data_IF_258071120971
#
_entry.id   IF_258071120971
#
_cell.length_a   1.000
_cell.length_b   1.000
_cell.length_c   1.000
_cell.angle_alpha   90.00
_cell.angle_beta   90.00
_cell.angle_gamma   90.00
#
_symmetry.space_group_name_H-M   'P 1'
#
loop_
_entity.id
_entity.type
_entity.pdbx_description
1 polymer ?
#
# COMPACT_ATOMS: atom_id res chain seq x y z
N UNK A 1 -61.51 -13.88 -26.50
CA UNK A 1 -62.86 -13.06 -25.37
C UNK A 1 -62.39 -13.59 -24.37
N UNK A 2 -62.30 -13.09 -23.03
CA UNK A 2 -62.38 -12.79 -21.54
C UNK A 2 -62.55 -13.96 -20.82
N UNK A 3 -62.62 -14.74 -19.85
CA UNK A 3 -61.83 -13.30 -18.78
C UNK A 3 -61.36 -14.59 -17.55
N UNK A 4 -60.56 -14.36 -16.93
CA UNK A 4 -60.63 -13.64 -15.08
C UNK A 4 -61.17 -14.82 -14.59
N UNK A 5 -60.42 -14.97 -13.06
CA UNK A 5 -60.54 -15.22 -11.95
C UNK A 5 -59.43 -15.13 -11.00
N UNK A 6 -59.60 -14.49 -9.67
CA UNK A 6 -58.54 -13.93 -9.12
C UNK A 6 -58.05 -14.75 -7.52
N UNK A 7 -56.92 -14.42 -7.35
CA UNK A 7 -56.46 -14.06 -6.08
C UNK A 7 -56.62 -15.24 -4.66
N UNK A 8 -55.33 -15.10 -4.31
CA UNK A 8 -55.23 -15.22 -2.88
C UNK A 8 -53.51 -15.24 -2.69
N UNK A 9 -53.40 -14.51 -1.49
CA UNK A 9 -52.06 -13.89 -0.61
C UNK A 9 -51.35 -14.96 -0.28
N UNK A 10 -50.13 -15.06 -0.04
CA UNK A 10 -49.51 -15.42 1.37
C UNK A 10 -48.27 -14.70 1.15
N UNK A 11 -47.71 -13.17 1.63
CA UNK A 11 -46.50 -13.14 1.94
C UNK A 11 -45.73 -13.85 3.22
N UNK A 12 -44.52 -14.27 2.76
CA UNK A 12 -43.74 -14.73 3.76
C UNK A 12 -41.78 -14.50 3.22
N UNK A 13 -42.11 -13.63 4.18
CA UNK A 13 -40.52 -13.26 5.15
C UNK A 13 -39.33 -13.42 4.31
N UNK A 14 -38.63 -12.42 4.40
CA UNK A 14 -37.22 -12.15 4.41
C UNK A 14 -36.03 -13.22 5.01
N UNK A 15 -35.74 -13.86 4.01
CA UNK A 15 -33.77 -14.31 5.09
C UNK A 15 -32.80 -13.11 4.62
N UNK A 16 -32.87 -12.47 5.49
CA UNK A 16 -31.54 -11.51 5.71
C UNK A 16 -30.34 -12.59 5.58
N UNK A 17 -29.81 -12.77 4.65
CA UNK A 17 -27.85 -13.04 4.87
C UNK A 17 -27.40 -11.86 5.72
N UNK A 18 -28.14 -11.04 6.96
CA UNK A 18 -26.84 -10.27 7.34
C UNK A 18 -26.16 -11.32 8.28
N UNK A 19 -25.08 -11.56 7.31
CA UNK A 19 -23.89 -12.12 8.61
C UNK A 19 -22.72 -10.95 8.80
N UNK A 20 -23.29 -9.82 8.96
CA UNK A 20 -22.40 -9.02 9.59
C UNK A 20 -20.97 -9.29 10.04
N UNK A 21 -20.05 -8.72 8.70
CA UNK A 21 -18.76 -9.05 9.64
C UNK A 21 -18.45 -8.35 10.56
N UNK A 22 -18.58 -9.00 11.62
CA UNK A 22 -18.05 -8.67 13.08
C UNK A 22 -16.65 -7.20 12.56
N UNK A 23 -17.22 -5.96 12.54
CA UNK A 23 -15.72 -4.73 12.78
C UNK A 23 -15.12 -5.41 13.83
N UNK A 24 -13.98 -6.09 14.30
CA UNK A 24 -13.13 -6.36 14.85
C UNK A 24 -12.53 -4.85 14.76
N UNK A 25 -12.15 -4.67 16.31
CA UNK A 25 -11.50 -2.39 16.37
C UNK A 25 -10.54 -3.24 15.30
N UNK A 26 -10.01 -2.58 14.35
CA UNK A 26 -9.03 -2.04 13.25
C UNK A 26 -7.90 -2.51 13.98
N UNK A 27 -7.72 -3.66 14.17
CA UNK A 27 -6.11 -3.99 14.09
C UNK A 27 -5.21 -2.90 13.00
N UNK A 28 -4.85 -1.91 13.15
CA UNK A 28 -3.86 -0.99 12.59
C UNK A 28 -2.89 -2.24 12.15
N UNK A 29 -2.13 -2.36 11.05
CA UNK A 29 -1.31 -3.37 11.14
C UNK A 29 -0.11 -2.64 11.21
N UNK A 30 0.81 -3.52 12.24
CA UNK A 30 2.17 -3.04 12.52
C UNK A 30 2.58 -2.44 11.01
N UNK A 31 3.69 -1.70 11.21
CA UNK A 31 4.63 -0.80 9.87
C UNK A 31 5.77 -1.71 10.64
N UNK A 32 6.82 -2.26 9.71
CA UNK A 32 8.29 -2.69 9.96
C UNK A 32 8.77 -1.79 8.80
N UNK A 33 10.10 -1.90 9.07
CA UNK A 33 11.10 -1.09 8.14
C UNK A 33 12.48 -1.60 8.09
N UNK A 34 12.78 -2.47 7.10
CA UNK A 34 13.84 -3.48 7.29
C UNK A 34 15.13 -2.50 7.07
N UNK A 35 16.17 -2.89 7.79
CA UNK A 35 17.26 -2.61 7.59
C UNK A 35 17.91 -2.02 6.55
N UNK A 36 17.50 -2.25 5.33
CA UNK A 36 18.07 -1.99 3.63
C UNK A 36 16.95 -0.33 3.62
N UNK A 37 16.03 -0.52 4.03
CA UNK A 37 14.80 0.64 3.48
C UNK A 37 15.44 1.72 4.52
N UNK A 38 15.85 1.42 6.01
CA UNK A 38 16.34 2.63 6.72
C UNK A 38 17.46 3.31 6.34
N UNK A 39 18.32 2.59 5.70
CA UNK A 39 19.79 2.89 4.89
C UNK A 39 19.39 3.76 3.40
N UNK A 40 18.37 3.44 3.23
CA UNK A 40 17.66 4.38 1.96
C UNK A 40 17.21 5.57 2.40
N UNK A 41 16.42 5.50 3.58
CA UNK A 41 15.60 6.30 3.93
C UNK A 41 17.14 7.81 4.42
N UNK A 42 18.24 7.07 5.38
CA UNK A 42 19.33 7.66 5.62
C UNK A 42 19.91 8.22 4.15
N UNK A 43 19.85 7.73 3.24
CA UNK A 43 20.30 8.02 2.30
C UNK A 43 19.73 8.86 1.44
N UNK A 44 18.40 9.10 1.23
CA UNK A 44 17.95 10.28 0.77
C UNK A 44 17.50 11.68 1.67
N UNK A 45 17.85 11.46 2.89
CA UNK A 45 18.09 12.86 3.41
C UNK A 45 19.44 13.27 3.54
N UNK A 46 20.17 12.41 3.98
CA UNK A 46 21.69 12.94 3.31
C UNK A 46 21.76 14.07 2.00
N UNK A 47 20.83 13.05 0.56
CA UNK A 47 21.13 13.69 -0.74
C UNK A 47 20.16 14.70 -0.09
N UNK A 48 19.23 14.71 0.10
CA UNK A 48 18.31 16.12 0.20
C UNK A 48 18.73 17.22 1.37
N UNK A 49 19.44 17.08 1.97
CA UNK A 49 19.88 17.94 2.87
C UNK A 49 21.21 18.78 1.84
N UNK A 50 22.27 17.95 1.68
CA UNK A 50 23.03 17.93 0.33
C UNK A 50 22.42 19.35 -0.43
N UNK A 51 21.38 18.39 -1.12
CA UNK A 51 20.99 19.28 -2.42
C UNK A 51 20.21 20.62 -2.46
N UNK A 52 19.32 20.66 -1.06
CA UNK A 52 18.20 21.07 -1.10
C UNK A 52 17.91 22.11 0.37
N UNK A 53 18.68 21.61 1.50
CA UNK A 53 19.12 22.32 2.90
C UNK A 53 17.77 21.29 3.54
N UNK A 54 18.40 21.69 4.90
CA UNK A 54 18.02 20.70 6.39
C UNK A 54 16.52 20.89 6.33
N UNK A 55 15.56 21.85 5.75
CA UNK A 55 14.65 22.53 5.93
C UNK A 55 13.20 21.84 5.13
N UNK A 56 13.72 21.76 3.63
CA UNK A 56 13.37 21.02 2.89
C UNK A 56 13.28 19.66 2.98
N UNK A 57 14.63 18.87 3.05
CA UNK A 57 14.91 17.34 3.51
C UNK A 57 13.69 16.37 4.26
N UNK A 58 13.87 17.99 5.53
CA UNK A 58 13.24 17.53 6.95
C UNK A 58 11.73 16.98 6.58
N UNK A 59 10.94 18.39 5.72
CA UNK A 59 9.31 18.18 5.17
C UNK A 59 9.13 17.00 3.96
N UNK A 60 10.47 16.58 3.26
CA UNK A 60 10.50 15.43 2.53
C UNK A 60 10.43 14.24 3.63
N UNK A 61 10.68 13.89 4.86
CA UNK A 61 11.02 13.14 5.12
C UNK A 61 9.40 12.95 6.15
N UNK A 62 9.02 13.89 6.88
CA UNK A 62 7.62 13.95 6.95
C UNK A 62 6.71 13.46 5.93
N UNK A 63 6.94 14.17 5.22
CA UNK A 63 6.09 13.32 4.10
C UNK A 63 5.73 11.30 3.89
N UNK A 64 7.47 11.01 4.25
CA UNK A 64 7.23 9.17 3.96
C UNK A 64 6.56 8.94 5.10
N UNK A 65 6.73 9.45 6.33
CA UNK A 65 6.51 9.08 7.88
C UNK A 65 4.38 9.24 7.87
N UNK A 66 4.17 10.33 7.06
CA UNK A 66 2.46 10.55 6.66
C UNK A 66 1.97 9.15 6.33
N UNK A 67 2.85 9.20 4.43
CA UNK A 67 2.65 8.04 4.04
C UNK A 67 2.90 6.39 4.85
N UNK A 68 3.87 6.70 5.23
CA UNK A 68 3.75 5.01 6.33
C UNK A 68 2.80 4.96 7.09
N UNK A 69 2.14 6.06 7.67
CA UNK A 69 0.97 5.83 8.28
C UNK A 69 -0.51 5.32 7.57
N UNK A 70 -0.94 6.50 6.60
CA UNK A 70 -1.60 5.99 5.70
C UNK A 70 -1.46 4.24 5.25
N UNK A 71 -0.59 3.80 4.90
CA UNK A 71 -0.42 2.73 4.48
C UNK A 71 -0.66 1.60 5.44
N UNK A 72 -0.20 2.10 6.86
CA UNK A 72 -0.55 1.11 7.77
C UNK A 72 -2.05 0.77 7.92
N UNK A 73 -2.98 1.43 7.70
CA UNK A 73 -4.47 1.37 7.81
C UNK A 73 -4.93 1.19 6.32
N UNK A 74 -4.04 0.95 5.27
CA UNK A 74 -4.03 0.36 3.52
C UNK A 74 -3.20 -0.23 3.43
N UNK A 75 -3.14 -1.57 3.80
CA UNK A 75 -1.99 -2.51 3.23
C UNK A 75 -1.71 -2.70 1.61
N UNK A 76 -3.34 -2.55 1.61
CA UNK A 76 -3.54 -3.15 -0.05
C UNK A 76 -3.49 -1.95 -1.16
N UNK A 77 -3.38 -0.64 -0.80
CA UNK A 77 -2.80 0.30 -1.88
C UNK A 77 -2.09 0.42 -2.43
N UNK A 78 -0.92 -0.27 -2.40
CA UNK A 78 0.13 -0.12 -3.50
C UNK A 78 -0.55 -1.00 -4.55
N UNK A 79 0.30 -0.71 -6.10
CA UNK A 79 0.14 -1.78 -7.13
C UNK A 79 0.92 -3.35 -6.85
N UNK A 80 0.22 -4.33 -7.10
CA UNK A 80 1.06 -5.64 -7.04
C UNK A 80 2.42 -5.78 -7.91
N UNK A 81 3.07 -6.44 -7.16
CA UNK A 81 4.19 -6.63 -8.68
C UNK A 81 4.91 -7.85 -8.42
N UNK A 82 3.97 -8.72 -9.57
CA UNK A 82 3.76 -10.18 -9.47
C UNK A 82 5.99 -10.56 -10.71
N UNK A 83 6.29 -9.30 -10.86
CA UNK A 83 7.41 -9.72 -11.39
C UNK A 83 8.71 -9.96 -10.24
N UNK A 84 8.45 -9.43 -8.87
CA UNK A 84 9.26 -10.07 -8.06
C UNK A 84 9.12 -11.16 -7.26
N UNK A 85 9.05 -12.10 -7.74
CA UNK A 85 8.58 -13.51 -7.38
C UNK A 85 9.88 -14.65 -6.94
N UNK A 86 9.96 -15.11 -5.67
CA UNK A 86 8.15 -15.43 -4.73
C UNK A 86 8.46 -14.33 -3.95
N UNK A 87 7.04 -13.93 -4.28
CA UNK A 87 6.80 -12.83 -3.22
C UNK A 87 5.72 -12.11 -3.48
N UNK A 88 4.83 -11.42 -2.89
CA UNK A 88 3.34 -10.92 -2.70
C UNK A 88 3.92 -9.24 -2.45
N UNK A 89 4.94 -9.01 -3.99
CA UNK A 89 5.74 -7.82 -3.30
C UNK A 89 4.17 -6.78 -3.95
N UNK A 90 4.47 -5.80 -3.32
CA UNK A 90 4.03 -4.17 -3.79
C UNK A 90 4.84 -3.04 -3.69
N UNK A 91 4.34 -2.16 -4.91
CA UNK A 91 5.08 -0.47 -5.08
C UNK A 91 4.09 0.18 -4.71
N UNK A 92 4.52 1.20 -4.14
CA UNK A 92 3.94 2.79 -4.09
C UNK A 92 4.66 3.77 -4.26
N UNK A 93 4.12 4.89 -4.91
CA UNK A 93 5.34 5.74 -5.65
C UNK A 93 4.75 6.61 -4.53
N UNK A 94 6.10 7.48 -4.20
CA UNK A 94 5.97 8.62 -3.12
C UNK A 94 7.12 9.88 -4.17
N UNK A 95 6.61 10.52 -5.03
CA UNK A 95 7.81 11.62 -5.37
C UNK A 95 8.90 11.08 -6.65
N UNK A 96 9.67 10.88 -6.58
CA UNK A 96 11.04 10.15 -7.39
C UNK A 96 11.13 8.98 -6.74
N UNK A 97 10.57 8.58 -5.59
CA UNK A 97 11.02 7.39 -4.86
C UNK A 97 10.24 6.54 -4.89
N UNK A 98 9.96 5.30 -4.84
CA UNK A 98 9.08 4.06 -4.98
C UNK A 98 9.51 3.58 -3.47
N UNK A 99 8.31 2.86 -3.23
CA UNK A 99 8.33 1.79 -1.99
C UNK A 99 7.98 0.57 -2.62
N UNK A 100 8.95 -0.47 -1.89
CA UNK A 100 8.94 -1.55 -2.69
C UNK A 100 8.27 -2.06 -0.68
N UNK A 101 7.22 -2.94 -1.14
CA UNK A 101 6.80 -3.35 0.68
C UNK A 101 5.91 -4.76 0.15
N UNK A 102 5.71 -5.55 1.46
CA UNK A 102 5.07 -6.63 1.12
C UNK A 102 3.82 -6.77 2.02
N UNK A 103 2.81 -7.64 2.12
CA UNK A 103 1.68 -7.67 3.05
C UNK A 103 1.81 -9.02 3.96
N UNK A 104 2.27 -8.91 5.24
CA UNK A 104 2.10 -10.07 5.70
C UNK A 104 0.63 -10.40 7.55
N UNK A 105 -0.30 -11.12 6.94
CA UNK A 105 -1.11 -10.99 7.66
C UNK A 105 -1.64 -9.27 7.54
N UNK A 106 -1.93 -8.98 8.98
CA UNK A 106 -2.06 -7.53 8.86
C UNK A 106 -0.64 -6.80 8.31
N UNK A 107 0.48 -7.08 9.08
CA UNK A 107 1.39 -6.25 8.99
C UNK A 107 2.05 -5.65 7.46
N UNK A 108 2.23 -4.36 7.39
CA UNK A 108 3.37 -4.01 6.39
C UNK A 108 4.51 -4.05 6.26
N UNK A 109 5.34 -4.74 5.97
CA UNK A 109 7.17 -4.74 6.03
C UNK A 109 7.73 -4.01 4.63
N UNK A 110 8.10 -2.89 4.75
CA UNK A 110 8.98 -2.10 3.95
C UNK A 110 10.24 -2.65 3.49
N UNK A 111 10.46 -3.04 2.31
CA UNK A 111 11.67 -4.12 2.04
C UNK A 111 12.88 -2.90 1.26
N UNK A 112 12.68 -1.79 0.52
CA UNK A 112 13.45 -1.19 -0.19
C UNK A 112 12.36 0.18 -0.61
N UNK A 113 13.41 1.43 0.00
CA UNK A 113 13.40 2.38 -1.19
C UNK A 113 14.38 3.26 -2.07
N UNK A 114 13.33 3.13 -3.58
CA UNK A 114 13.80 2.98 -4.71
C UNK A 114 14.15 4.26 -5.24
N UNK A 115 15.38 5.19 -5.79
CA UNK A 115 14.99 6.12 -6.26
C UNK A 115 14.62 5.95 -7.81
N UNK A 116 13.34 6.42 -8.71
CA UNK A 116 12.64 6.13 -9.96
C UNK A 116 13.90 6.06 -10.83
N UNK A 117 14.52 7.64 -11.17
CA UNK A 117 15.95 7.67 -11.84
C UNK A 117 17.14 7.05 -11.82
N UNK A 118 17.42 6.34 -10.46
CA UNK A 118 18.65 5.59 -10.44
C UNK A 118 18.26 4.27 -10.63
N UNK A 119 17.02 3.68 -10.31
CA UNK A 119 16.16 2.06 -10.86
C UNK A 119 16.37 2.37 -12.69
N UNK A 120 16.16 3.31 -12.99
CA UNK A 120 15.68 3.46 -14.88
C UNK A 120 17.54 3.25 -15.48
N UNK A 121 18.60 3.99 -14.64
CA UNK A 121 20.17 4.32 -15.14
C UNK A 121 20.78 2.62 -14.79
N UNK A 122 19.91 1.77 -13.46
CA UNK A 122 20.38 0.32 -13.21
C UNK A 122 19.78 -0.24 -14.08
N UNK A 123 18.91 -0.14 -14.70
CA UNK A 123 17.76 -0.89 -15.30
C UNK A 123 18.76 -0.92 -17.13
N UNK A 124 18.79 0.50 -17.16
CA UNK A 124 20.09 0.33 -18.51
C UNK A 124 21.31 -0.34 -19.09
N UNK A 125 22.26 -0.07 -17.58
CA UNK A 125 23.36 -0.86 -17.58
C UNK A 125 23.68 -2.51 -17.66
N UNK A 126 22.50 -3.01 -17.09
CA UNK A 126 22.57 -4.47 -17.65
C UNK A 126 22.15 -5.27 -18.69
N UNK A 127 22.17 -4.25 -19.92
CA UNK A 127 22.25 -4.57 -21.33
C UNK A 127 23.24 -4.72 -21.85
N UNK A 128 24.60 -5.43 -21.07
CA UNK A 128 25.93 -5.85 -22.13
C UNK A 128 26.21 -6.87 -21.79
#
# INVERSE_FOLDING_TARGET
MRGSHRASSTASRRMCFARSSRRSPTRMGKLRISRAAVQDLRQIRANGIRDYGIAASSSYMDGFERLFRVLSGSPRAGTPRPEFEPGNVRSLSYRPHRILYRVIGDDVVIDRIIHQARDVRRALRDKH
#
